data_IF_435396897256
#
_entry.id   IF_435396897256
#
_cell.length_a   1.000
_cell.length_b   1.000
_cell.length_c   1.000
_cell.angle_alpha   90.00
_cell.angle_beta   90.00
_cell.angle_gamma   90.00
#
_symmetry.space_group_name_H-M   'P 1'
#
loop_
_entity.id
_entity.type
_entity.pdbx_description
1 polymer ?
#
# COMPACT_ATOMS: atom_id res chain seq x y z
N UNK A 1 -12.03 -12.04 11.59
CA UNK A 1 -10.70 -11.31 11.05
C UNK A 1 -8.81 -11.72 11.19
N UNK A 2 -8.23 -12.11 10.46
CA UNK A 2 -6.85 -12.47 10.93
C UNK A 2 -6.10 -11.10 11.29
N UNK A 3 -5.51 -11.39 12.76
CA UNK A 3 -4.74 -10.29 13.18
C UNK A 3 -3.53 -9.64 12.07
N UNK A 4 -2.82 -10.84 12.04
CA UNK A 4 -1.72 -10.39 11.23
C UNK A 4 -1.60 -11.96 10.15
N UNK A 5 -1.50 -11.59 9.05
CA UNK A 5 -1.02 -12.57 8.27
C UNK A 5 0.08 -12.70 7.61
N UNK A 6 1.14 -13.51 7.21
CA UNK A 6 2.34 -13.42 6.31
C UNK A 6 1.49 -14.56 4.73
N UNK A 7 1.68 -13.27 3.92
CA UNK A 7 0.76 -13.57 2.89
C UNK A 7 1.99 -14.06 1.90
N UNK A 8 1.54 -15.14 0.86
CA UNK A 8 1.97 -15.90 0.04
C UNK A 8 2.67 -15.29 -1.34
N UNK A 9 2.13 -13.82 -1.18
CA UNK A 9 3.00 -12.87 -2.43
C UNK A 9 4.22 -12.89 -2.29
N UNK A 10 5.16 -13.61 -3.47
CA UNK A 10 6.48 -13.92 -3.47
C UNK A 10 6.67 -13.31 -4.42
N UNK A 11 8.29 -12.72 -4.80
CA UNK A 11 8.51 -12.38 -6.51
C UNK A 11 9.24 -13.65 -6.60
N UNK A 12 8.58 -14.29 -8.02
CA UNK A 12 9.65 -15.81 -9.06
C UNK A 12 10.82 -16.14 -7.67
N UNK A 13 11.69 -15.81 -6.69
CA UNK A 13 12.56 -16.26 -5.85
C UNK A 13 12.28 -16.42 -4.40
N UNK A 14 10.86 -16.00 -3.87
CA UNK A 14 10.47 -16.11 -2.57
C UNK A 14 11.17 -15.22 -1.81
N UNK A 15 11.90 -13.96 -2.62
CA UNK A 15 12.86 -13.50 -1.72
C UNK A 15 11.88 -11.96 -0.89
N UNK A 16 10.96 -11.61 -1.31
CA UNK A 16 10.42 -10.54 -0.81
C UNK A 16 9.21 -10.85 0.50
N UNK A 17 9.28 -11.03 1.33
CA UNK A 17 8.07 -11.37 2.59
C UNK A 17 6.76 -10.35 2.16
N UNK A 18 5.60 -10.49 2.33
CA UNK A 18 4.59 -9.30 2.44
C UNK A 18 3.62 -10.08 3.28
N UNK A 19 3.63 -8.73 4.74
CA UNK A 19 2.93 -9.14 6.16
C UNK A 19 1.68 -8.04 6.01
N UNK A 20 0.56 -8.61 5.97
CA UNK A 20 -0.59 -7.70 5.81
C UNK A 20 -1.37 -7.84 7.53
N UNK A 21 -1.10 -6.80 7.95
CA UNK A 21 -1.71 -6.88 9.19
C UNK A 21 -3.19 -6.17 9.42
N UNK A 22 -4.41 -6.83 9.56
CA UNK A 22 -5.38 -5.88 9.47
C UNK A 22 -6.10 -6.54 11.00
N UNK A 23 -6.75 -5.36 11.85
CA UNK A 23 -6.87 -6.45 13.49
C UNK A 23 -8.35 -5.39 13.58
N UNK A 24 -9.14 -6.16 13.77
CA UNK A 24 -10.76 -5.78 14.16
C UNK A 24 -11.52 -4.99 12.72
N UNK A 25 -10.99 -4.64 11.93
CA UNK A 25 -10.96 -3.68 10.98
C UNK A 25 -12.54 -4.19 10.35
N UNK A 26 -13.44 -3.64 10.30
CA UNK A 26 -14.33 -3.79 9.18
C UNK A 26 -15.23 -2.81 8.27
N UNK A 27 -15.43 -3.03 7.13
CA UNK A 27 -15.89 -1.83 5.75
C UNK A 27 -17.04 -2.51 5.52
N UNK A 28 -17.84 -1.41 4.77
CA UNK A 28 -19.10 -1.71 4.25
C UNK A 28 -18.12 -2.27 2.88
N UNK A 29 -19.09 -2.94 1.75
CA UNK A 29 -18.56 -2.98 0.68
C UNK A 29 -17.99 -1.96 -0.45
N UNK A 30 -18.84 -0.89 0.00
CA UNK A 30 -18.62 0.45 -0.94
C UNK A 30 -17.13 0.88 -0.75
N UNK A 31 -16.53 0.80 0.15
CA UNK A 31 -15.41 0.87 0.82
C UNK A 31 -13.96 0.25 0.74
N UNK A 32 -14.92 -1.00 1.13
CA UNK A 32 -13.67 -2.47 0.71
C UNK A 32 -13.11 -2.47 -0.91
N UNK A 33 -13.86 -2.30 -1.79
CA UNK A 33 -14.14 -2.59 -3.22
C UNK A 33 -12.92 -1.52 -3.68
N UNK A 34 -13.27 -0.62 -3.37
CA UNK A 34 -12.19 0.51 -4.02
C UNK A 34 -10.75 0.55 -3.20
N UNK A 35 -10.95 0.40 -2.29
CA UNK A 35 -9.62 -0.16 -1.12
C UNK A 35 -9.14 -1.29 -1.43
N UNK A 36 -9.67 -1.96 -2.04
CA UNK A 36 -9.01 -3.82 -2.41
C UNK A 36 -8.28 -3.05 -3.67
N UNK A 37 -8.59 -2.29 -4.81
CA UNK A 37 -8.12 -1.34 -5.84
C UNK A 37 -6.49 -0.89 -5.71
N UNK A 38 -7.08 -0.02 -4.64
CA UNK A 38 -5.66 0.63 -3.85
C UNK A 38 -4.65 -0.51 -3.67
N UNK A 39 -4.84 -0.97 -2.64
CA UNK A 39 -3.84 -2.34 -2.26
C UNK A 39 -3.15 -2.93 -3.58
N UNK A 40 -3.71 -3.27 -4.32
CA UNK A 40 -3.67 -4.16 -5.43
C UNK A 40 -2.31 -3.31 -6.18
N UNK A 41 -2.86 -2.14 -6.21
CA UNK A 41 -2.28 -1.13 -7.27
C UNK A 41 -0.79 -0.82 -6.25
N UNK A 42 -1.22 -0.34 -5.14
CA UNK A 42 0.25 -0.15 -4.74
C UNK A 42 1.20 -1.37 -4.17
N UNK A 43 0.39 -2.43 -4.01
CA UNK A 43 1.71 -3.72 -3.54
C UNK A 43 2.12 -4.43 -5.04
N UNK A 44 1.51 -4.17 -6.28
CA UNK A 44 2.08 -4.60 -7.52
C UNK A 44 3.15 -3.65 -7.75
N UNK A 45 3.06 -2.22 -7.51
CA UNK A 45 4.15 -1.05 -8.02
C UNK A 45 5.24 -1.13 -6.61
N UNK A 46 5.29 -1.71 -5.53
CA UNK A 46 6.22 -2.22 -4.87
C UNK A 46 7.24 -3.09 -5.38
N UNK A 47 6.77 -4.85 -6.21
CA UNK A 47 6.99 -5.53 -6.32
C UNK A 47 7.81 -5.55 -7.87
N UNK A 48 7.33 -4.52 -8.12
CA UNK A 48 7.93 -4.18 -10.21
C UNK A 48 8.74 -2.89 -9.66
N UNK A 49 9.22 -2.46 -8.35
CA UNK A 49 9.97 -1.39 -8.51
C UNK A 49 10.94 -0.95 -7.23
N UNK A 50 10.59 -0.90 -6.17
CA UNK A 50 11.25 -1.10 -5.23
C UNK A 50 11.66 -2.23 -4.71
N UNK A 51 12.37 -3.52 -5.47
CA UNK A 51 13.24 -4.84 -4.94
C UNK A 51 13.60 -5.08 -6.37
N UNK A 52 14.74 -5.12 -6.34
CA UNK A 52 15.58 -6.02 -7.26
C UNK A 52 15.64 -7.57 -7.44
N UNK A 53 15.74 -8.01 -8.49
CA UNK A 53 15.17 -9.91 -8.63
C UNK A 53 15.75 -10.37 -7.14
N UNK A 54 16.94 -9.98 -7.44
CA UNK A 54 17.96 -10.98 -6.18
C UNK A 54 17.80 -10.59 -4.74
N UNK A 55 16.98 -9.24 -4.43
CA UNK A 55 17.16 -8.64 -2.95
C UNK A 55 16.34 -9.20 -2.40
N UNK A 56 16.87 -8.96 -1.41
CA UNK A 56 15.39 -9.36 -0.01
C UNK A 56 15.15 -8.64 0.39
N UNK A 57 13.63 -8.04 0.64
CA UNK A 57 12.80 -7.12 1.04
C UNK A 57 11.48 -7.61 1.95
N UNK A 58 10.74 -6.95 2.03
CA UNK A 58 10.06 -6.48 3.06
C UNK A 58 8.99 -5.70 2.66
N UNK A 59 7.63 -6.09 2.25
CA UNK A 59 6.72 -5.28 2.31
C UNK A 59 5.62 -5.45 3.30
N UNK A 60 5.07 -4.29 4.04
CA UNK A 60 4.13 -4.15 5.33
C UNK A 60 2.85 -3.49 4.67
N UNK A 61 2.04 -4.11 4.56
CA UNK A 61 0.59 -3.69 4.24
C UNK A 61 -0.47 -3.65 5.48
N UNK A 62 -0.82 -3.07 6.41
CA UNK A 62 -1.65 -2.58 7.40
C UNK A 62 -2.61 -2.02 7.03
N UNK A 63 -3.86 -1.77 7.93
CA UNK A 63 -5.12 -1.31 8.11
C UNK A 63 -5.71 -1.14 9.75
N UNK A 64 -5.93 -0.01 10.02
CA UNK A 64 -6.05 0.04 11.24
C UNK A 64 -7.39 1.31 11.76
N UNK A 65 -8.13 1.27 12.74
CA UNK A 65 -9.09 2.38 12.70
C UNK A 65 -9.03 3.17 14.16
N UNK A 66 -9.28 3.95 14.59
CA UNK A 66 -9.15 4.65 15.58
C UNK A 66 -10.71 4.87 16.40
N UNK A 67 -11.36 3.77 16.02
CA UNK A 67 -12.57 3.36 16.55
C UNK A 67 -13.58 5.04 16.33
N UNK A 68 -13.16 5.72 15.37
CA UNK A 68 -14.07 7.07 15.30
C UNK A 68 -14.69 7.06 13.75
N UNK A 69 -14.41 5.66 13.47
CA UNK A 69 -14.94 5.98 11.46
C UNK A 69 -13.98 6.30 10.98
N UNK A 70 -12.94 6.47 11.14
CA UNK A 70 -11.40 7.21 10.65
C UNK A 70 -10.34 5.62 10.93
N UNK A 71 -9.73 5.43 9.64
CA UNK A 71 -9.02 4.49 8.88
C UNK A 71 -7.88 5.23 8.72
N UNK A 72 -6.62 4.37 8.93
CA UNK A 72 -5.59 4.27 7.98
C UNK A 72 -4.96 3.29 7.63
N UNK A 73 -4.30 3.20 6.10
CA UNK A 73 -4.43 2.03 5.40
C UNK A 73 -2.74 2.33 5.10
N UNK A 74 -1.79 2.07 5.03
CA UNK A 74 -0.44 2.03 4.82
C UNK A 74 0.02 0.88 4.21
N UNK A 75 0.71 1.51 2.92
CA UNK A 75 1.77 0.16 2.08
C UNK A 75 3.17 0.55 2.52
N UNK A 76 3.91 -0.03 2.90
CA UNK A 76 5.57 0.43 3.22
C UNK A 76 6.51 -1.15 3.00
N UNK A 77 7.11 -0.82 1.94
CA UNK A 77 8.74 -1.24 1.60
C UNK A 77 10.07 -0.71 2.10
N UNK A 78 10.76 -1.67 1.90
CA UNK A 78 12.10 -1.21 2.38
C UNK A 78 13.22 -1.21 1.18
N UNK A 79 12.57 -1.51 -0.06
CA UNK A 79 13.62 -1.20 -1.05
C UNK A 79 14.07 -0.23 -1.11
N UNK A 80 14.43 0.46 -2.58
CA UNK A 80 14.92 0.92 -2.99
C UNK A 80 14.50 2.61 -2.71
N UNK A 81 13.00 3.06 -3.05
CA UNK A 81 12.43 4.15 -3.04
C UNK A 81 12.06 4.49 -3.96
N UNK A 82 11.45 5.73 -3.77
CA UNK A 82 10.81 6.05 -5.44
C UNK A 82 12.14 7.67 -5.74
N UNK A 83 12.00 7.87 -6.99
CA UNK A 83 13.29 9.22 -7.12
C UNK A 83 12.69 10.38 -5.93
N UNK A 84 13.75 10.99 -5.93
CA UNK A 84 13.68 12.29 -4.71
C UNK A 84 12.18 13.91 -5.49
N UNK A 85 12.67 13.87 -6.75
CA UNK A 85 11.49 14.57 -7.13
C UNK A 85 9.88 13.85 -7.41
N UNK A 86 9.43 12.73 -7.24
CA UNK A 86 8.30 11.94 -7.40
C UNK A 86 7.34 12.66 -6.25
N UNK A 87 6.21 12.89 -7.01
CA UNK A 87 4.66 13.62 -6.61
C UNK A 87 3.51 12.59 -7.08
N UNK A 88 3.23 12.29 -5.84
CA UNK A 88 1.88 11.18 -6.50
C UNK A 88 0.72 11.93 -7.10
N UNK A 89 0.67 13.04 -6.92
CA UNK A 89 -0.26 14.28 -7.63
C UNK A 89 0.09 14.52 -8.91
N UNK A 90 1.13 14.02 -9.58
CA UNK A 90 1.52 14.06 -10.80
C UNK A 90 2.00 13.16 -11.54
N UNK A 91 1.35 11.67 -10.79
CA UNK A 91 2.02 10.63 -10.91
C UNK A 91 1.74 10.43 -12.65
N UNK A 92 2.69 9.44 -13.35
CA UNK A 92 2.58 9.17 -14.75
C UNK A 92 1.71 8.16 -14.98
N UNK A 93 1.94 6.80 -14.05
CA UNK A 93 1.63 5.64 -14.24
C UNK A 93 0.00 5.40 -14.37
N UNK A 94 -0.44 4.60 -15.26
CA UNK A 94 -2.18 4.66 -14.53
C UNK A 94 -2.36 4.29 -13.63
N UNK A 95 -1.86 3.18 -13.09
CA UNK A 95 -1.82 2.76 -11.63
C UNK A 95 -1.99 3.99 -10.55
N UNK A 96 -1.05 4.03 -10.78
CA UNK A 96 -0.98 5.59 -8.79
C UNK A 96 -1.82 6.42 -9.87
N UNK A 97 -2.28 7.07 -10.53
CA UNK A 97 -3.41 7.88 -11.39
C UNK A 97 -5.01 7.12 -10.66
N UNK A 98 -5.09 6.12 -10.79
CA UNK A 98 -5.97 5.30 -10.06
C UNK A 98 -5.70 5.15 -8.62
N UNK A 99 -4.99 5.16 -8.23
CA UNK A 99 -4.93 5.14 -6.29
C UNK A 99 -5.30 6.73 -6.38
N UNK A 100 -4.80 7.58 -6.82
CA UNK A 100 -5.20 8.73 -6.73
C UNK A 100 -7.26 9.19 -6.87
N UNK A 101 -7.34 8.72 -7.27
CA UNK A 101 -8.54 8.46 -8.06
C UNK A 101 -9.59 8.37 -7.19
N UNK A 102 -9.36 6.69 -6.85
CA UNK A 102 -10.10 6.09 -5.60
C UNK A 102 -9.86 6.75 -4.08
N UNK A 103 -8.98 7.18 -3.92
CA UNK A 103 -8.53 7.73 -2.94
C UNK A 103 -9.90 8.99 -2.47
N UNK A 104 -9.65 9.81 -3.41
CA UNK A 104 -10.61 10.95 -3.80
C UNK A 104 -12.26 10.31 -3.36
N UNK A 105 -12.60 9.48 -3.96
CA UNK A 105 -13.97 8.23 -3.98
C UNK A 105 -14.17 7.85 -2.44
N UNK A 106 -13.00 7.59 -1.52
CA UNK A 106 -13.27 7.26 -0.09
C UNK A 106 -13.57 8.59 0.42
N UNK A 107 -13.22 9.63 0.19
CA UNK A 107 -12.88 11.33 0.89
C UNK A 107 -11.60 10.79 1.09
N UNK A 108 -10.48 10.36 1.11
CA UNK A 108 -9.77 10.05 1.84
C UNK A 108 -8.55 10.81 1.67
N UNK A 109 -7.19 10.92 1.90
CA UNK A 109 -6.21 11.54 1.69
C UNK A 109 -4.89 10.62 1.80
N UNK A 110 -3.81 11.00 0.19
CA UNK A 110 -3.08 9.92 0.80
C UNK A 110 -1.36 10.94 0.44
N UNK A 111 -0.83 10.30 1.43
CA UNK A 111 0.55 10.60 1.87
C UNK A 111 1.31 9.78 1.28
N UNK A 112 2.47 10.28 1.02
CA UNK A 112 3.89 9.93 0.55
C UNK A 112 5.20 9.85 1.33
N UNK A 113 5.77 8.55 1.71
CA UNK A 113 6.92 9.22 2.22
C UNK A 113 8.01 8.34 1.89
N UNK A 114 9.32 8.66 1.29
CA UNK A 114 10.51 7.98 0.74
C UNK A 114 11.40 8.43 1.79
N UNK A 115 11.34 7.36 3.04
CA UNK A 115 12.53 7.06 4.00
C UNK A 115 12.58 5.44 4.12
N UNK A 116 14.18 5.46 3.53
CA UNK A 116 14.30 3.46 3.74
C UNK A 116 13.54 2.99 2.96
N UNK A 117 12.99 3.12 1.82
CA UNK A 117 11.88 2.71 1.32
C UNK A 117 10.89 3.54 0.92
N UNK A 118 9.86 3.02 0.21
CA UNK A 118 8.21 3.70 -0.30
C UNK A 118 7.79 3.46 1.07
N UNK A 119 6.92 4.59 1.39
CA UNK A 119 5.38 4.43 2.50
C UNK A 119 4.55 5.02 1.47
N UNK A 120 3.47 4.66 1.42
CA UNK A 120 1.82 5.14 1.38
C UNK A 120 0.91 5.15 2.14
N UNK A 121 0.83 6.20 2.49
CA UNK A 121 -0.75 6.43 3.92
C UNK A 121 -1.69 6.86 3.32
N UNK A 122 -2.91 6.02 3.75
CA UNK A 122 -3.85 7.05 2.95
C UNK A 122 -4.99 6.87 4.41
N UNK A 123 -5.65 7.69 4.81
CA UNK A 123 -6.20 8.28 5.70
C UNK A 123 -7.73 8.34 4.97
N UNK A 124 -8.78 8.04 5.47
CA UNK A 124 -10.34 7.80 5.17
C UNK A 124 -11.28 7.51 6.17
#
# INVERSE_FOLDING_TARGET
LADSIASGYGSPGGNISCIVECKGVELDIDTAIPLGLIANELIVNAYKYAFNPSEKGELVVSLTSDGNHKYTFTVRDNGRGMPENFRIDKAQTLGLRLVSLLTRQLRGDIKFNNNNGTGFIITF
#
